data_IF_056363953036
#
_entry.id   IF_056363953036
#
_cell.length_a   1.000
_cell.length_b   1.000
_cell.length_c   1.000
_cell.angle_alpha   90.00
_cell.angle_beta   90.00
_cell.angle_gamma   90.00
#
_symmetry.space_group_name_H-M   'P 1'
#
loop_
_entity.id
_entity.type
_entity.pdbx_description
1 polymer ?
#
# COMPACT_ATOMS: atom_id res chain seq x y z
N UNK A 1 -30.66 45.71 2.00
CA UNK A 1 -29.32 45.70 2.18
C UNK A 1 -28.63 44.31 2.17
N UNK A 2 -28.47 43.49 1.25
CA UNK A 2 -28.40 42.06 1.35
C UNK A 2 -26.41 41.74 1.64
N UNK A 3 -25.51 41.93 2.70
CA UNK A 3 -24.47 41.05 2.79
C UNK A 3 -24.23 39.75 2.04
N UNK A 4 -24.04 39.55 0.92
CA UNK A 4 -23.33 38.65 0.21
C UNK A 4 -21.97 38.20 1.06
N UNK A 5 -21.97 36.70 2.10
CA UNK A 5 -21.35 36.20 2.57
C UNK A 5 -20.41 35.59 1.75
N UNK A 6 -19.08 35.70 0.92
CA UNK A 6 -18.61 34.76 0.03
C UNK A 6 -17.79 33.86 0.80
N UNK A 7 -19.10 32.50 0.96
CA UNK A 7 -18.43 31.33 1.66
C UNK A 7 -17.07 30.51 1.42
N UNK A 8 -16.98 31.08 -0.34
CA UNK A 8 -15.70 30.54 -1.03
C UNK A 8 -14.31 30.80 -0.21
N UNK A 9 -14.19 32.00 0.78
CA UNK A 9 -12.99 32.50 1.20
C UNK A 9 -12.76 31.94 2.43
N UNK A 10 -13.59 30.91 3.05
CA UNK A 10 -12.92 31.00 4.20
C UNK A 10 -12.74 29.19 4.16
N UNK A 11 -12.38 28.59 3.14
CA UNK A 11 -12.10 26.79 3.02
C UNK A 11 -10.72 26.80 3.49
N UNK A 12 -10.08 26.44 4.80
CA UNK A 12 -8.96 25.85 4.81
C UNK A 12 -8.32 25.10 4.06
N UNK A 13 -8.78 24.50 3.44
CA UNK A 13 -8.25 23.65 1.87
C UNK A 13 -7.23 24.79 1.19
N UNK A 14 -7.69 25.99 0.72
CA UNK A 14 -6.84 27.08 -0.21
C UNK A 14 -5.59 27.31 0.31
N UNK A 15 -5.34 27.74 2.24
CA UNK A 15 -4.48 27.59 2.67
C UNK A 15 -3.29 26.29 2.67
N UNK A 16 -3.87 25.20 2.57
CA UNK A 16 -3.28 23.80 2.40
C UNK A 16 -2.87 23.84 0.89
N UNK A 17 -3.25 24.48 0.09
CA UNK A 17 -2.84 24.10 -1.42
C UNK A 17 -1.46 24.76 -1.54
N UNK A 18 -1.41 25.89 -0.64
CA UNK A 18 0.22 26.85 -1.43
C UNK A 18 1.26 26.79 -0.20
N UNK A 19 1.22 26.03 1.16
CA UNK A 19 1.69 25.31 1.76
C UNK A 19 2.59 25.02 2.19
N UNK A 20 3.91 25.00 1.66
CA UNK A 20 5.41 24.49 1.89
C UNK A 20 5.16 23.37 2.65
N UNK A 21 4.93 23.40 3.91
CA UNK A 21 4.66 22.70 4.60
C UNK A 21 3.68 21.52 4.74
N UNK A 22 2.40 21.52 3.80
CA UNK A 22 1.63 20.50 3.50
C UNK A 22 1.90 20.28 2.40
N UNK A 23 2.99 20.72 1.16
CA UNK A 23 3.76 19.92 0.11
C UNK A 23 4.92 19.08 1.08
N UNK A 24 5.67 19.46 1.61
CA UNK A 24 6.69 18.64 1.92
C UNK A 24 5.96 17.25 3.26
N UNK A 25 4.79 17.46 3.79
CA UNK A 25 3.55 16.47 4.14
C UNK A 25 3.61 15.40 3.67
N UNK A 26 3.13 15.92 2.45
CA UNK A 26 2.68 15.25 0.98
C UNK A 26 3.57 14.52 0.60
N UNK A 27 5.18 15.03 0.89
CA UNK A 27 6.14 14.52 -0.29
C UNK A 27 6.59 13.31 0.58
N UNK A 28 6.80 13.66 1.98
CA UNK A 28 6.74 12.31 3.15
C UNK A 28 5.86 11.19 2.99
N UNK A 29 4.63 11.79 3.04
CA UNK A 29 3.60 10.64 2.78
C UNK A 29 3.40 10.03 1.54
N UNK A 30 3.97 10.09 0.93
CA UNK A 30 3.90 9.79 -0.88
C UNK A 30 5.33 9.26 -1.25
N UNK A 31 6.29 8.72 -0.49
CA UNK A 31 7.38 7.82 -0.45
C UNK A 31 6.70 6.69 -0.62
N UNK A 32 6.64 5.62 -1.68
CA UNK A 32 6.03 4.21 -1.66
C UNK A 32 6.75 3.54 -0.59
N UNK A 33 6.14 3.28 0.66
CA UNK A 33 7.32 1.93 1.38
C UNK A 33 7.71 1.11 0.35
N UNK A 34 9.33 1.17 0.43
CA UNK A 34 9.68 0.10 -0.44
C UNK A 34 9.63 -1.17 -0.21
N UNK A 35 9.21 -1.45 1.02
CA UNK A 35 8.91 -2.89 1.75
C UNK A 35 7.12 -3.05 1.46
N UNK A 36 6.40 -2.21 1.41
CA UNK A 36 4.89 -2.10 1.02
C UNK A 36 4.79 -2.42 -0.58
N UNK A 37 5.76 -2.13 -1.64
CA UNK A 37 5.63 -1.77 -3.14
C UNK A 37 6.10 -3.38 -3.49
N UNK A 38 7.26 -3.99 -2.81
CA UNK A 38 7.36 -5.04 -2.58
C UNK A 38 6.95 -6.25 -2.55
N UNK A 39 6.12 -6.25 -1.34
CA UNK A 39 5.09 -6.83 -1.13
C UNK A 39 3.87 -6.91 -1.59
N UNK A 40 3.09 -6.09 -2.28
CA UNK A 40 2.35 -5.86 -3.36
C UNK A 40 2.64 -6.36 -4.69
N UNK A 41 3.67 -6.24 -4.70
CA UNK A 41 4.40 -7.47 -6.04
C UNK A 41 4.18 -8.76 -5.96
N UNK A 42 5.38 -8.62 -4.89
CA UNK A 42 4.91 -11.04 -4.66
C UNK A 42 3.69 -11.12 -3.93
N UNK A 43 2.59 -10.40 -3.96
CA UNK A 43 1.09 -11.03 -4.02
C UNK A 43 0.09 -11.23 -5.22
N UNK A 44 0.98 -10.22 -5.95
CA UNK A 44 0.24 -9.54 -7.74
C UNK A 44 0.85 -11.03 -8.55
N UNK A 45 2.52 -11.59 -8.22
CA UNK A 45 2.93 -12.49 -8.74
C UNK A 45 2.42 -13.87 -8.45
N UNK A 46 2.30 -13.96 -7.15
CA UNK A 46 1.52 -14.99 -6.63
C UNK A 46 -0.04 -15.73 -7.23
N UNK A 47 -0.55 -14.67 -7.00
CA UNK A 47 -2.49 -14.66 -7.52
C UNK A 47 -2.13 -15.07 -8.86
N UNK A 48 -1.46 -14.17 -10.15
CA UNK A 48 -1.22 -14.19 -10.98
C UNK A 48 -0.47 -15.84 -11.65
N UNK A 49 0.31 -16.28 -11.16
CA UNK A 49 1.28 -17.72 -11.44
C UNK A 49 0.24 -18.98 -11.83
N UNK A 50 0.45 -18.90 -13.20
CA UNK A 50 -0.60 -20.06 -13.47
C UNK A 50 -0.10 -21.38 -13.03
N UNK A 51 1.85 -21.61 -12.75
CA UNK A 51 2.26 -22.83 -12.68
C UNK A 51 2.34 -23.12 -11.32
N UNK A 52 1.59 -24.22 -10.71
CA UNK A 52 2.45 -24.37 -8.99
C UNK A 52 3.64 -24.25 -8.61
N UNK A 53 4.92 -24.83 -9.61
CA UNK A 53 6.05 -24.54 -9.50
C UNK A 53 6.85 -23.01 -8.89
N UNK A 54 5.91 -22.44 -9.80
CA UNK A 54 6.33 -20.66 -9.99
C UNK A 54 5.70 -20.42 -8.10
N UNK A 55 4.36 -20.46 -8.54
CA UNK A 55 3.88 -20.24 -6.81
C UNK A 55 4.33 -20.96 -5.55
N UNK A 56 4.90 -21.90 -5.64
CA UNK A 56 6.38 -22.36 -4.34
C UNK A 56 7.21 -22.12 -4.29
N UNK A 57 7.83 -21.66 -5.42
CA UNK A 57 8.73 -20.49 -5.38
C UNK A 57 9.10 -18.96 -4.80
N UNK A 58 7.79 -18.42 -5.37
CA UNK A 58 6.64 -17.72 -4.40
C UNK A 58 6.79 -17.72 -2.66
N UNK A 59 6.20 -18.80 -2.49
CA UNK A 59 6.02 -18.76 -0.95
C UNK A 59 7.22 -19.26 -0.37
N UNK A 60 8.27 -19.57 -0.84
CA UNK A 60 9.54 -19.70 -0.46
C UNK A 60 10.34 -18.70 -0.73
N UNK A 61 10.12 -17.59 -1.07
CA UNK A 61 10.36 -15.87 -1.14
C UNK A 61 9.70 -15.19 -0.37
N UNK A 62 8.33 -15.31 0.03
CA UNK A 62 7.54 -14.47 1.05
C UNK A 62 8.11 -15.05 2.23
N UNK A 63 8.47 -16.47 2.81
CA UNK A 63 9.43 -16.89 3.99
C UNK A 63 10.61 -16.51 4.68
N UNK A 64 11.39 -16.36 3.28
CA UNK A 64 12.68 -15.52 3.21
C UNK A 64 12.27 -14.03 3.65
N UNK A 65 11.67 -13.10 3.16
CA UNK A 65 10.90 -11.88 3.38
C UNK A 65 10.52 -11.83 4.97
N UNK A 66 9.64 -12.80 5.39
CA UNK A 66 9.27 -12.81 6.90
C UNK A 66 10.28 -13.15 7.72
N UNK A 67 10.98 -13.44 7.46
CA UNK A 67 12.47 -13.83 8.15
C UNK A 67 13.21 -12.55 8.44
N UNK A 68 13.06 -11.80 7.75
CA UNK A 68 13.56 -10.46 7.69
C UNK A 68 13.15 -9.44 8.44
N UNK A 69 11.57 -9.67 8.46
CA UNK A 69 10.75 -8.58 9.18
C UNK A 69 10.01 -9.27 10.17
N UNK A 70 10.56 -9.53 10.99
CA UNK A 70 10.02 -10.53 12.19
C UNK A 70 8.76 -9.76 12.85
N UNK A 71 8.60 -8.25 12.70
CA UNK A 71 7.61 -7.68 13.41
C UNK A 71 6.29 -7.31 12.43
N UNK A 72 6.40 -7.47 11.03
CA UNK A 72 5.40 -7.24 10.20
C UNK A 72 4.45 -9.06 10.02
N UNK A 73 3.65 -8.49 9.74
CA UNK A 73 2.83 -9.52 9.32
C UNK A 73 3.04 -10.52 8.44
N UNK A 74 2.85 -11.63 8.37
CA UNK A 74 3.18 -12.97 7.61
C UNK A 74 2.82 -13.01 6.40
N UNK A 75 3.92 -12.23 5.17
CA UNK A 75 3.62 -12.64 4.11
C UNK A 75 3.40 -13.90 3.53
N UNK A 76 4.16 -14.84 4.29
CA UNK A 76 3.60 -16.59 3.57
C UNK A 76 2.54 -16.95 4.01
N UNK A 77 1.71 -16.23 5.39
CA UNK A 77 0.24 -16.80 5.88
C UNK A 77 -0.40 -15.95 4.51
N UNK A 78 -0.50 -14.67 4.39
CA UNK A 78 -1.40 -13.94 3.29
C UNK A 78 -1.21 -15.00 2.22
N UNK A 79 -0.14 -15.04 1.37
CA UNK A 79 -0.32 -16.01 -0.08
C UNK A 79 -1.05 -17.06 0.28
N UNK A 80 -0.61 -18.46 1.47
CA UNK A 80 -1.47 -19.28 1.82
C UNK A 80 -2.72 -19.66 1.59
N UNK A 81 -3.11 -17.84 2.38
CA UNK A 81 -4.94 -17.65 2.61
C UNK A 81 -5.30 -17.58 0.95
N UNK A 82 -4.95 -17.11 0.68
CA UNK A 82 -5.27 -16.38 -0.99
C UNK A 82 -5.47 -17.85 -1.86
N UNK A 83 -4.85 -18.69 -1.42
CA UNK A 83 -4.71 -20.04 -2.16
C UNK A 83 -6.11 -20.81 -1.80
N UNK A 84 -6.13 -20.77 -0.65
CA UNK A 84 -7.50 -21.66 0.30
C UNK A 84 -8.81 -21.09 -0.60
N UNK A 85 -8.33 -19.82 -0.75
CA UNK A 85 -10.23 -19.02 -1.29
C UNK A 85 -9.83 -19.48 -2.42
N UNK A 86 -9.33 -19.77 -3.61
CA UNK A 86 -9.58 -19.90 -4.90
C UNK A 86 -9.80 -21.04 -4.84
N UNK A 87 -9.74 -22.18 -4.00
CA UNK A 87 -10.16 -23.93 -4.10
C UNK A 87 -11.63 -23.85 -3.55
N UNK A 88 -12.47 -23.23 -2.31
CA UNK A 88 -13.28 -23.09 -1.93
C UNK A 88 -14.23 -22.50 -2.33
#
# INVERSE_FOLDING_TARGET
MTLLVDFTALSDADAAVTSGLVARRRATTLVPDPHATYRAQLVTAYVTAAYPAVRRSLLEEAAAYDRRHPGEPSLADELYGAELREVA
#
